data_IF_743514347492
#
_entry.id   IF_743514347492
#
_cell.length_a   1.000
_cell.length_b   1.000
_cell.length_c   1.000
_cell.angle_alpha   90.00
_cell.angle_beta   90.00
_cell.angle_gamma   90.00
#
_symmetry.space_group_name_H-M   'P 1'
#
loop_
_entity.id
_entity.type
_entity.pdbx_description
1 polymer ?
#
# COMPACT_ATOMS: atom_id res chain seq x y z
N UNK A 1 -19.62 -12.15 -2.88
CA UNK A 1 -19.11 -12.77 -1.93
C UNK A 1 -17.93 -12.60 -1.46
N UNK A 2 -17.98 -12.44 -0.15
CA UNK A 2 -16.54 -12.07 0.56
C UNK A 2 -15.86 -13.70 0.81
N UNK A 3 -14.52 -13.67 0.53
CA UNK A 3 -13.60 -14.77 1.15
C UNK A 3 -13.87 -14.48 2.72
N UNK A 4 -13.32 -15.75 2.82
CA UNK A 4 -13.41 -16.41 4.34
C UNK A 4 -11.94 -16.77 5.03
N UNK A 5 -11.24 -15.97 6.41
CA UNK A 5 -9.71 -16.75 5.99
C UNK A 5 -10.22 -17.15 7.65
N UNK A 6 -10.01 -18.75 7.63
CA UNK A 6 -10.38 -19.64 8.08
C UNK A 6 -9.48 -20.54 9.16
N UNK A 7 -8.06 -20.21 8.42
CA UNK A 7 -6.88 -20.97 9.36
C UNK A 7 -5.77 -19.81 8.69
N UNK A 8 -4.34 -20.68 9.14
CA UNK A 8 -2.94 -19.66 8.78
C UNK A 8 -2.80 -19.54 7.76
N UNK A 9 -2.40 -18.63 7.07
CA UNK A 9 -2.04 -18.09 5.69
C UNK A 9 -0.81 -18.14 4.97
N UNK A 10 -0.31 -18.52 4.17
CA UNK A 10 0.62 -19.13 3.54
C UNK A 10 0.35 -18.90 1.94
N UNK A 11 1.81 -18.84 1.24
CA UNK A 11 1.32 -18.82 -0.30
C UNK A 11 1.93 -19.89 -0.51
N UNK A 12 1.43 -21.20 -1.46
CA UNK A 12 1.91 -22.00 -1.30
C UNK A 12 2.79 -22.23 -3.01
N UNK A 13 2.10 -21.20 -4.04
CA UNK A 13 2.90 -20.77 -5.56
C UNK A 13 2.73 -19.43 -5.66
N UNK A 14 3.65 -19.03 -6.82
CA UNK A 14 3.68 -17.60 -6.91
C UNK A 14 2.17 -17.28 -7.79
N UNK A 15 1.74 -16.21 -7.22
CA UNK A 15 0.58 -16.15 -7.78
C UNK A 15 0.38 -15.00 -9.05
N UNK A 16 0.66 -14.26 -9.40
CA UNK A 16 0.93 -12.90 -10.58
C UNK A 16 2.40 -13.07 -11.53
N UNK A 17 3.32 -13.49 -10.93
CA UNK A 17 4.67 -13.64 -11.99
C UNK A 17 4.51 -13.56 -13.24
N UNK A 18 3.65 -15.58 -13.04
CA UNK A 18 3.23 -15.71 -14.83
C UNK A 18 2.80 -14.52 -15.48
N UNK A 19 1.98 -13.67 -15.52
CA UNK A 19 1.18 -12.72 -15.54
C UNK A 19 2.20 -11.44 -15.80
N UNK A 20 2.53 -11.26 -15.11
CA UNK A 20 4.13 -10.11 -14.95
C UNK A 20 4.66 -10.41 -15.68
N UNK A 21 5.31 -11.44 -15.93
CA UNK A 21 6.43 -11.61 -16.85
C UNK A 21 5.74 -11.79 -18.26
N UNK A 22 4.95 -12.16 -18.79
CA UNK A 22 4.28 -12.67 -19.94
C UNK A 22 4.12 -11.06 -20.57
N UNK A 23 3.28 -9.89 -19.28
CA UNK A 23 2.96 -8.74 -20.20
C UNK A 23 4.32 -7.75 -20.24
N UNK A 24 5.50 -7.79 -19.71
CA UNK A 24 6.84 -7.57 -19.74
C UNK A 24 7.41 -7.60 -20.89
N UNK A 25 7.08 -9.42 -21.36
CA UNK A 25 7.62 -9.70 -22.50
C UNK A 25 7.33 -8.76 -23.72
N UNK A 26 5.91 -8.25 -23.96
CA UNK A 26 5.44 -8.01 -24.78
C UNK A 26 5.59 -6.17 -25.12
N UNK A 27 6.50 -5.31 -24.33
CA UNK A 27 6.74 -4.12 -24.23
C UNK A 27 8.18 -4.26 -23.46
N UNK A 28 9.40 -3.10 -24.36
CA UNK A 28 10.06 -2.18 -23.62
C UNK A 28 10.25 -1.59 -22.51
N UNK A 29 9.04 -1.35 -22.04
CA UNK A 29 8.92 -0.21 -21.23
C UNK A 29 8.70 -0.99 -19.57
N UNK A 30 8.70 -0.27 -18.49
CA UNK A 30 8.48 -0.62 -17.44
C UNK A 30 7.45 -1.24 -16.94
N UNK A 31 6.88 -2.14 -16.68
CA UNK A 31 5.49 -2.99 -16.80
C UNK A 31 5.71 -3.04 -15.00
N UNK A 32 4.55 -2.46 -14.50
CA UNK A 32 4.53 -2.74 -12.77
C UNK A 32 3.90 -4.16 -12.38
N UNK A 33 4.39 -4.91 -11.31
CA UNK A 33 3.76 -6.20 -10.94
C UNK A 33 2.37 -5.39 -9.63
N UNK A 34 1.42 -5.58 -9.73
CA UNK A 34 0.57 -5.49 -8.90
C UNK A 34 -0.12 -6.38 -7.99
N UNK A 35 -0.52 -6.37 -6.64
CA UNK A 35 -0.60 -6.45 -5.55
C UNK A 35 -1.66 -5.90 -4.70
N UNK A 36 -2.35 -6.85 -4.28
CA UNK A 36 -3.81 -6.05 -2.76
C UNK A 36 -2.96 -5.84 -1.82
N UNK A 37 -2.84 -5.38 -0.76
CA UNK A 37 -1.71 -5.03 0.57
C UNK A 37 -2.57 -6.06 1.33
N UNK A 38 -1.87 -6.12 2.93
CA UNK A 38 -2.45 -6.83 3.77
C UNK A 38 -3.60 -6.68 3.97
N UNK A 39 -3.70 -5.34 4.51
CA UNK A 39 -5.08 -4.81 5.44
C UNK A 39 -6.09 -4.74 4.30
N UNK A 40 -5.62 -4.69 3.18
CA UNK A 40 -7.42 -4.49 2.32
C UNK A 40 -7.91 -6.00 2.11
N UNK A 41 -6.67 -7.15 1.52
CA UNK A 41 -7.04 -8.55 1.87
C UNK A 41 -7.76 -9.00 3.20
N UNK A 42 -7.35 -8.36 4.44
CA UNK A 42 -8.12 -8.57 5.58
C UNK A 42 -9.34 -7.93 5.48
N UNK A 43 -10.00 -6.74 5.39
CA UNK A 43 -11.03 -6.11 5.31
C UNK A 43 -11.86 -6.71 4.49
N UNK A 44 -11.83 -6.64 3.21
CA UNK A 44 -12.81 -7.19 2.23
C UNK A 44 -12.73 -8.66 2.70
N UNK A 45 -12.33 -9.02 3.66
CA UNK A 45 -12.75 -10.82 3.77
C UNK A 45 -13.38 -11.11 5.38
N UNK A 46 -13.71 -12.31 5.50
CA UNK A 46 -14.65 -12.79 6.78
C UNK A 46 -13.50 -13.30 7.61
N UNK A 47 -12.82 -12.63 8.67
CA UNK A 47 -11.07 -13.06 9.25
C UNK A 47 -12.00 -13.41 10.57
N UNK A 48 -11.01 -14.29 10.87
CA UNK A 48 -11.24 -15.53 12.10
C UNK A 48 -10.94 -14.92 13.47
N UNK A 49 -11.41 -15.26 13.99
CA UNK A 49 -11.41 -14.40 15.36
C UNK A 49 -10.69 -14.90 16.99
N UNK A 50 -10.43 -16.07 16.48
CA UNK A 50 -9.60 -16.55 18.00
C UNK A 50 -8.02 -16.21 17.85
N UNK A 51 -7.40 -15.53 17.09
CA UNK A 51 -6.45 -14.32 17.11
C UNK A 51 -6.31 -12.95 17.13
N UNK A 52 -6.03 -11.86 17.29
CA UNK A 52 -5.51 -10.95 16.85
C UNK A 52 -5.58 -10.04 15.21
N UNK A 53 -6.21 -9.25 14.95
CA UNK A 53 -6.14 -9.40 13.68
C UNK A 53 -4.78 -8.68 13.00
N UNK A 54 -4.10 -8.22 13.78
CA UNK A 54 -2.23 -7.55 13.73
C UNK A 54 -1.64 -8.63 12.87
N UNK A 55 -1.33 -9.98 14.09
CA UNK A 55 -1.35 -11.70 13.63
C UNK A 55 -1.79 -11.94 12.07
N UNK A 56 -2.45 -12.03 12.00
CA UNK A 56 -3.74 -12.74 11.05
C UNK A 56 -3.02 -11.53 9.26
N UNK A 57 -2.63 -9.94 9.50
CA UNK A 57 -2.10 -9.30 8.79
C UNK A 57 -0.50 -9.67 8.41
N UNK A 58 0.19 -10.10 9.59
CA UNK A 58 1.70 -10.48 9.29
C UNK A 58 1.66 -11.60 8.74
N UNK A 59 0.68 -12.78 8.97
CA UNK A 59 0.85 -13.94 8.12
C UNK A 59 0.57 -13.55 6.61
N UNK A 60 -0.80 -12.66 6.02
CA UNK A 60 -0.62 -11.96 4.60
C UNK A 60 0.71 -11.29 4.34
N UNK A 61 0.85 -10.75 4.93
CA UNK A 61 2.39 -9.81 4.71
C UNK A 61 3.25 -10.96 4.24
N UNK A 62 3.66 -11.64 4.90
CA UNK A 62 4.57 -12.59 4.42
C UNK A 62 4.18 -13.08 3.49
N UNK A 63 3.42 -14.01 3.36
CA UNK A 63 2.87 -14.81 1.86
C UNK A 63 3.04 -13.28 0.55
N UNK A 64 2.94 -12.75 0.76
CA UNK A 64 2.94 -11.48 -0.03
C UNK A 64 4.18 -10.87 -0.23
N UNK A 65 5.09 -10.98 0.98
CA UNK A 65 6.80 -10.67 0.76
C UNK A 65 7.46 -12.13 -0.32
N UNK A 66 6.96 -13.15 0.03
CA UNK A 66 7.49 -14.18 -1.02
C UNK A 66 7.13 -13.88 -2.45
N UNK A 67 5.81 -13.33 -2.90
CA UNK A 67 5.67 -12.52 -3.89
C UNK A 67 6.25 -11.61 -4.29
N UNK A 68 6.77 -10.60 -3.92
CA UNK A 68 7.32 -8.96 -3.83
C UNK A 68 8.75 -9.67 -4.82
N UNK A 69 9.29 -11.08 -3.86
CA UNK A 69 10.92 -11.57 -4.46
C UNK A 69 10.49 -12.23 -5.59
N UNK A 70 9.52 -12.92 -5.48
CA UNK A 70 9.63 -13.79 -6.91
C UNK A 70 9.41 -13.28 -7.77
N UNK A 71 8.71 -11.29 -8.21
CA UNK A 71 8.14 -10.33 -8.80
C UNK A 71 9.61 -9.81 -9.05
N UNK A 72 10.21 -9.60 -8.64
CA UNK A 72 11.80 -9.50 -8.12
C UNK A 72 12.96 -10.24 -9.51
N UNK A 73 12.68 -11.45 -8.73
CA UNK A 73 13.98 -12.49 -9.03
C UNK A 73 13.18 -12.42 -10.79
N UNK A 74 12.34 -12.59 -11.08
CA UNK A 74 11.89 -12.49 -12.66
C UNK A 74 11.91 -11.26 -12.91
N UNK A 75 12.91 -10.13 -12.48
CA UNK A 75 13.37 -8.97 -13.12
C UNK A 75 12.48 -8.04 -13.37
N UNK A 76 10.99 -7.69 -12.21
CA UNK A 76 10.20 -6.72 -12.26
C UNK A 76 10.65 -5.90 -11.14
N UNK A 77 11.14 -4.43 -12.21
CA UNK A 77 11.87 -3.44 -11.05
C UNK A 77 10.74 -2.08 -10.47
N UNK A 78 9.31 -2.39 -10.57
CA UNK A 78 8.35 -1.95 -10.26
C UNK A 78 7.60 -2.60 -9.37
N UNK A 79 7.03 -2.71 -8.53
CA UNK A 79 6.08 -3.23 -8.02
C UNK A 79 4.75 -2.29 -6.98
N UNK A 80 3.61 -2.79 -7.14
CA UNK A 80 2.63 -1.68 -6.60
C UNK A 80 1.83 -2.41 -5.82
N UNK A 81 1.91 -2.17 -4.29
CA UNK A 81 0.89 -2.63 -3.68
C UNK A 81 0.16 -1.96 -3.25
N UNK A 82 -1.05 -1.98 -3.46
CA UNK A 82 -2.30 -0.87 -3.13
C UNK A 82 -3.20 -1.13 -1.70
N UNK A 83 -3.32 -0.10 -1.20
CA UNK A 83 -4.22 -0.18 0.49
C UNK A 83 -5.02 0.29 0.12
N UNK A 84 -6.34 0.77 -0.24
CA UNK A 84 -7.52 1.51 -0.60
C UNK A 84 -7.92 1.18 1.09
N UNK A 85 -8.10 -0.23 1.52
CA UNK A 85 -8.90 -0.54 2.67
C UNK A 85 -8.29 0.04 3.97
N UNK A 86 -6.49 0.86 3.89
CA UNK A 86 -6.25 1.46 4.99
C UNK A 86 -6.90 2.13 5.42
N UNK A 87 -7.47 3.09 4.91
CA UNK A 87 -8.75 4.46 5.29
C UNK A 87 -10.17 3.70 5.59
N UNK A 88 -10.50 2.94 4.93
CA UNK A 88 -11.97 2.39 4.91
C UNK A 88 -12.01 1.83 6.12
N UNK A 89 -11.30 0.73 6.92
CA UNK A 89 -11.39 0.40 8.18
C UNK A 89 -10.27 0.90 9.21
N UNK A 90 -10.50 2.61 8.85
CA UNK A 90 -9.90 3.37 10.27
C UNK A 90 -11.09 3.13 11.37
N UNK A 91 -10.60 2.97 12.45
CA UNK A 91 -11.19 2.88 13.71
C UNK A 91 -12.04 4.68 13.52
N UNK A 92 -13.29 4.59 14.13
CA UNK A 92 -14.29 5.84 14.52
C UNK A 92 -13.69 6.48 15.47
N UNK A 93 -13.65 5.69 16.70
CA UNK A 93 -12.77 6.24 17.91
C UNK A 93 -11.42 6.37 17.00
N UNK A 94 -11.32 7.85 17.92
CA UNK A 94 -9.43 8.41 17.60
C UNK A 94 -9.17 8.00 18.62
N UNK A 95 -9.12 6.92 19.87
CA UNK A 95 -8.41 6.60 20.76
C UNK A 95 -7.72 5.42 20.37
N UNK A 96 -8.56 4.32 19.33
CA UNK A 96 -8.10 3.33 18.66
C UNK A 96 -7.28 3.03 17.55
N UNK A 97 -7.30 4.43 16.70
CA UNK A 97 -6.50 4.30 15.68
C UNK A 97 -4.74 4.08 15.83
N UNK A 98 -3.97 4.47 16.71
CA UNK A 98 -2.61 4.73 17.22
C UNK A 98 -2.38 2.89 16.62
N UNK A 99 -3.19 2.41 17.80
CA UNK A 99 -2.83 0.77 18.10
C UNK A 99 -3.51 0.20 16.27
N UNK A 100 -4.37 0.86 15.63
CA UNK A 100 -4.70 0.14 14.32
C UNK A 100 -3.80 0.51 13.54
N UNK A 101 -3.20 1.45 13.11
CA UNK A 101 -2.14 2.25 12.17
C UNK A 101 -1.12 1.36 12.52
N UNK A 102 -0.83 0.76 13.60
CA UNK A 102 0.82 0.37 14.21
C UNK A 102 1.17 -0.71 13.40
N UNK A 103 -0.23 -1.59 13.43
CA UNK A 103 -0.07 -2.87 12.64
C UNK A 103 -0.22 -2.98 11.54
N UNK A 104 -1.42 -2.31 10.55
CA UNK A 104 -1.52 -1.79 9.36
C UNK A 104 -0.23 -1.48 8.30
N UNK A 105 0.59 -0.16 9.20
CA UNK A 105 1.79 -0.28 8.22
C UNK A 105 2.47 -1.09 8.45
N UNK A 106 2.95 -1.24 9.91
CA UNK A 106 4.06 -2.86 9.95
C UNK A 106 3.67 -3.98 8.73
N UNK A 107 2.31 -4.69 8.68
CA UNK A 107 2.12 -5.56 7.93
C UNK A 107 2.47 -4.87 5.99
N UNK A 108 1.99 -3.62 6.18
CA UNK A 108 2.49 -3.06 4.71
C UNK A 108 4.21 -3.32 4.47
N UNK A 109 4.74 -2.88 5.31
CA UNK A 109 6.50 -2.88 5.14
C UNK A 109 6.95 -3.92 5.54
N UNK A 110 6.07 -4.80 5.91
CA UNK A 110 6.88 -6.39 5.76
C UNK A 110 6.52 -7.19 4.51
N UNK A 111 5.63 -6.90 3.80
CA UNK A 111 5.07 -7.46 2.41
C UNK A 111 6.12 -6.34 1.79
N UNK A 112 7.01 -5.56 1.63
CA UNK A 112 7.61 -4.53 0.87
C UNK A 112 8.85 -4.51 1.38
N UNK A 113 9.37 -4.57 2.78
CA UNK A 113 10.78 -4.38 2.99
C UNK A 113 11.59 -5.18 2.92
N UNK A 114 11.21 -6.06 2.45
CA UNK A 114 12.38 -7.38 1.57
C UNK A 114 12.60 -6.72 0.46
N UNK A 115 12.55 -5.62 -0.53
CA UNK A 115 12.26 -5.35 -1.95
C UNK A 115 13.97 -4.25 -1.81
N UNK A 116 14.51 -5.19 -2.71
CA UNK A 116 15.74 -4.98 -3.31
C UNK A 116 15.95 -2.97 -3.34
N UNK A 117 17.08 -2.21 -3.15
CA UNK A 117 17.01 -0.34 -2.87
C UNK A 117 16.80 -0.52 -4.87
N UNK A 118 17.23 -1.37 -5.59
CA UNK A 118 16.82 -0.80 -7.25
C UNK A 118 15.24 -1.04 -7.42
N UNK A 119 14.50 -1.45 -7.09
CA UNK A 119 13.18 -2.00 -6.83
C UNK A 119 12.12 -0.99 -6.30
N UNK A 120 11.11 -0.17 -7.17
CA UNK A 120 10.31 1.08 -6.48
C UNK A 120 9.40 0.31 -6.33
N UNK A 121 8.98 0.67 -4.82
CA UNK A 121 7.50 -0.01 -4.55
C UNK A 121 6.69 1.19 -4.34
N UNK A 122 5.52 0.70 -5.37
CA UNK A 122 4.52 2.28 -5.27
C UNK A 122 3.35 1.78 -4.68
N UNK A 123 2.45 2.44 -3.94
CA UNK A 123 1.19 2.05 -3.00
C UNK A 123 0.30 3.67 -4.07
N UNK A 124 -0.95 2.79 -4.29
CA UNK A 124 -2.50 3.87 -4.79
C UNK A 124 -2.97 3.49 -3.48
N UNK A 125 -3.81 5.00 -3.27
CA UNK A 125 -4.90 5.59 -1.95
C UNK A 125 -5.95 6.20 -2.78
N UNK A 126 -6.66 5.42 -2.34
CA UNK A 126 -8.04 5.97 -3.49
C UNK A 126 -8.75 7.35 -3.08
N UNK A 127 -8.18 8.32 -2.34
CA UNK A 127 -8.81 9.30 -1.68
C UNK A 127 -8.19 10.56 -2.01
N UNK A 128 -8.89 11.82 -1.18
CA UNK A 128 -8.32 13.03 -1.83
C UNK A 128 -7.89 13.74 -0.11
N UNK A 129 -9.04 13.31 0.83
CA UNK A 129 -8.11 14.07 2.10
C UNK A 129 -7.77 12.97 2.96
N UNK A 130 -6.42 13.50 3.11
CA UNK A 130 -5.83 12.96 4.54
C UNK A 130 -5.10 13.19 5.65
N UNK A 131 -5.74 14.22 6.44
CA UNK A 131 -5.69 14.80 7.25
C UNK A 131 -5.18 13.63 8.29
N UNK A 132 -6.51 13.08 8.61
CA UNK A 132 -6.14 11.61 9.62
C UNK A 132 -5.56 11.13 9.29
N UNK A 133 -5.21 10.59 8.14
CA UNK A 133 -3.68 9.44 7.89
C UNK A 133 -2.43 9.85 7.52
N UNK A 134 -2.31 11.58 7.79
CA UNK A 134 -0.79 11.61 6.89
C UNK A 134 0.55 11.00 7.43
N UNK A 135 0.41 10.65 8.73
CA UNK A 135 1.73 9.99 9.34
C UNK A 135 1.31 8.54 9.05
N UNK A 136 0.37 7.62 8.78
CA UNK A 136 0.77 6.59 8.22
C UNK A 136 1.10 6.25 6.94
N UNK A 137 0.91 7.33 5.73
CA UNK A 137 1.24 7.59 4.54
C UNK A 137 3.09 7.74 4.92
N UNK A 138 3.47 8.09 5.70
CA UNK A 138 4.70 8.61 5.81
C UNK A 138 5.17 7.42 6.42
N UNK A 139 4.73 6.15 6.79
CA UNK A 139 5.19 5.04 7.95
C UNK A 139 4.87 3.93 7.11
N UNK A 140 4.14 4.02 5.60
CA UNK A 140 4.10 3.56 4.82
C UNK A 140 5.65 2.64 4.22
N UNK A 141 6.27 3.96 4.13
CA UNK A 141 7.64 3.48 3.68
C UNK A 141 7.67 3.34 2.01
N UNK A 142 6.42 4.02 1.15
CA UNK A 142 6.50 3.79 -0.17
C UNK A 142 7.31 4.53 -1.14
N UNK A 143 7.97 4.38 -1.59
CA UNK A 143 9.00 5.34 -2.61
C UNK A 143 8.29 6.28 -3.87
N UNK A 144 6.76 5.62 -4.11
CA UNK A 144 5.82 6.50 -4.64
C UNK A 144 4.63 6.06 -4.23
N UNK A 145 3.99 7.14 -4.04
CA UNK A 145 2.39 7.19 -3.41
C UNK A 145 1.18 7.78 -4.57
N UNK A 146 0.18 6.84 -4.81
CA UNK A 146 -0.85 7.84 -6.10
C UNK A 146 -1.78 7.92 -5.70
N UNK A 147 -2.70 9.07 -5.40
CA UNK A 147 -3.35 9.42 -4.87
C UNK A 147 -4.44 10.01 -5.46
N UNK A 148 -5.94 10.08 -5.61
CA UNK A 148 -6.81 10.59 -6.09
C UNK A 148 -7.56 11.63 -5.89
N UNK A 149 -7.02 12.97 -6.94
CA UNK A 149 -7.24 14.36 -7.05
C UNK A 149 -8.38 14.75 -7.89
N UNK A 150 -9.60 14.39 -8.20
CA UNK A 150 -10.35 14.67 -9.52
C UNK A 150 -10.89 16.08 -9.39
N UNK A 151 -10.92 16.24 -7.97
CA UNK A 151 -11.66 17.88 -7.72
C UNK A 151 -10.99 18.44 -5.97
N UNK A 152 -10.02 18.60 -6.01
CA UNK A 152 -9.39 19.04 -5.19
C UNK A 152 -8.74 20.64 -5.58
N UNK A 153 -9.37 21.72 -5.33
CA UNK A 153 -9.15 23.38 -5.60
C UNK A 153 -8.19 22.82 -4.36
N UNK A 154 -6.92 23.19 -4.50
CA UNK A 154 -5.51 23.12 -3.53
C UNK A 154 -6.04 24.69 -3.14
N UNK A 155 -6.55 25.29 -1.51
CA UNK A 155 -6.48 26.51 -1.24
C UNK A 155 -4.69 26.02 -0.40
N UNK A 156 -4.18 25.75 -1.16
CA UNK A 156 -2.50 26.21 -0.44
C UNK A 156 -2.16 27.35 -0.72
N UNK A 157 -3.08 28.63 0.22
CA UNK A 157 -2.89 29.95 0.40
C UNK A 157 -1.94 30.70 1.64
N UNK A 158 -0.90 29.84 0.90
CA UNK A 158 0.24 30.91 2.66
C UNK A 158 -0.20 32.44 2.28
N UNK A 159 0.17 33.66 3.00
CA UNK A 159 0.05 34.71 3.02
C UNK A 159 0.97 35.71 1.85
N UNK A 160 0.11 36.09 0.89
CA UNK A 160 0.99 36.39 -0.59
C UNK A 160 1.79 38.08 0.05
N UNK A 161 3.23 37.60 0.69
CA UNK A 161 3.90 38.98 0.82
C UNK A 161 4.33 39.46 -0.63
N UNK A 162 3.33 40.82 -1.18
CA UNK A 162 3.68 41.85 -2.20
C UNK A 162 5.13 42.17 -1.81
N UNK A 163 5.84 41.71 -2.52
CA UNK A 163 7.26 42.61 -2.60
C UNK A 163 7.28 43.34 -3.75
N UNK A 164 7.47 44.69 -3.28
CA UNK A 164 7.37 45.84 -4.16
C UNK A 164 8.58 45.56 -5.52
N UNK A 165 7.99 46.34 -6.07
CA UNK A 165 8.70 47.00 -7.38
C UNK A 165 9.86 47.81 -7.34
N UNK A 166 11.14 47.53 -7.41
CA UNK A 166 12.14 48.68 -7.81
C UNK A 166 12.55 48.45 -8.85
N UNK A 167 12.84 49.58 -9.50
CA UNK A 167 12.94 49.76 -11.31
C UNK A 167 14.34 49.55 -11.57
N UNK A 168 14.63 49.22 -13.03
CA UNK A 168 15.64 49.39 -14.39
C UNK A 168 17.15 48.64 -13.57
#
# INVERSE_FOLDING_TARGET
>A
MRRILAGDISRPEPMTVRWTTYARSLTDRPVKGMLTGPVTMLAWSFVRDDQPLGDTARQVALALRDEVDDLEAAGTSVIQVDEPALRETLPLRAVDRPAYLAWATEAFRLSTGGARPDTQIHTHMCYAEFGDVVQAIDDLDADVISLEAPRSLAHAGGPRTRRARLPA
#
